data_IF_875501958033
#
_entry.id   IF_875501958033
#
_cell.length_a   1.000
_cell.length_b   1.000
_cell.length_c   1.000
_cell.angle_alpha   90.00
_cell.angle_beta   90.00
_cell.angle_gamma   90.00
#
_symmetry.space_group_name_H-M   'P 1'
#
loop_
_entity.id
_entity.type
_entity.pdbx_description
1 polymer ?
#
# COMPACT_ATOMS: atom_id res chain seq x y z
N UNK A 1 1.12 49.57 -3.71
CA UNK A 1 2.86 48.64 -3.89
C UNK A 1 2.95 48.05 -4.88
N UNK A 2 1.86 46.97 -5.47
CA UNK A 2 2.59 46.43 -6.89
C UNK A 2 2.53 47.19 -7.86
N UNK A 3 1.91 48.57 -8.10
CA UNK A 3 1.77 48.90 -8.91
C UNK A 3 3.03 50.14 -9.01
N UNK A 4 3.88 50.45 -7.84
CA UNK A 4 4.93 50.84 -7.36
C UNK A 4 6.21 49.60 -7.66
N UNK A 5 5.92 48.69 -7.76
CA UNK A 5 7.39 47.82 -8.44
C UNK A 5 7.12 48.07 -9.51
N UNK A 6 5.87 47.98 -10.53
CA UNK A 6 5.67 47.56 -12.07
C UNK A 6 6.80 49.01 -12.06
N UNK A 7 6.52 50.67 -11.79
CA UNK A 7 6.63 51.63 -12.01
C UNK A 7 8.17 51.53 -11.78
N UNK A 8 9.29 50.82 -11.25
CA UNK A 8 10.43 50.54 -10.83
C UNK A 8 10.86 49.69 -11.38
N UNK A 9 10.16 49.14 -12.47
CA UNK A 9 10.59 47.97 -12.90
C UNK A 9 11.08 46.56 -12.48
N UNK A 10 10.27 46.53 -11.63
CA UNK A 10 10.45 45.03 -10.40
C UNK A 10 9.90 44.15 -10.97
N UNK A 11 10.15 42.51 -11.33
CA UNK A 11 8.85 41.40 -11.72
C UNK A 11 8.35 40.97 -10.40
N UNK A 12 8.71 41.61 -9.85
CA UNK A 12 8.31 40.58 -7.98
C UNK A 12 6.74 41.47 -7.82
N UNK A 13 6.38 40.61 -7.17
CA UNK A 13 4.62 41.25 -6.85
C UNK A 13 4.13 40.40 -5.49
N UNK A 14 3.22 41.19 -4.95
CA UNK A 14 3.18 41.06 -3.75
C UNK A 14 1.65 40.41 -3.91
N UNK A 15 1.51 38.63 -3.27
CA UNK A 15 0.18 38.34 -3.92
C UNK A 15 -0.42 38.02 -2.18
N UNK A 16 -1.32 38.16 -1.87
CA UNK A 16 -1.92 37.90 -0.11
C UNK A 16 -2.68 36.75 -0.26
N UNK A 17 -2.81 36.20 -1.17
CA UNK A 17 -3.18 34.45 -1.39
C UNK A 17 -2.67 33.77 -0.63
N UNK A 18 -2.99 32.17 0.08
CA UNK A 18 -2.42 32.01 0.93
C UNK A 18 -1.53 30.98 -0.24
N UNK A 19 -0.26 30.45 0.03
CA UNK A 19 0.25 29.64 -0.50
C UNK A 19 -0.31 28.37 -1.37
N UNK A 20 -1.32 28.07 -0.41
CA UNK A 20 -2.19 26.95 -1.22
C UNK A 20 -2.89 27.42 -2.15
N UNK A 21 -3.97 28.97 -2.37
CA UNK A 21 -4.44 29.44 -3.35
C UNK A 21 -3.55 29.92 -4.57
N UNK A 22 -1.96 30.06 -4.17
CA UNK A 22 -1.29 29.95 -5.40
C UNK A 22 -1.06 29.00 -6.02
N UNK A 23 -1.32 28.46 -5.67
CA UNK A 23 -0.75 26.53 -5.76
C UNK A 23 0.81 26.47 -5.84
N UNK A 24 1.24 26.84 -4.42
CA UNK A 24 2.77 27.10 -4.16
C UNK A 24 2.80 26.31 -3.54
N UNK A 25 3.88 24.68 -3.38
CA UNK A 25 3.72 23.75 -2.95
C UNK A 25 4.82 23.81 -1.96
N UNK A 26 5.05 25.19 -1.68
CA UNK A 26 5.90 24.94 -0.14
C UNK A 26 5.42 25.49 1.11
N UNK A 27 5.69 25.04 2.50
CA UNK A 27 5.48 25.16 3.67
C UNK A 27 5.86 26.91 3.99
N UNK A 28 4.69 27.83 4.42
CA UNK A 28 5.18 28.68 4.52
C UNK A 28 5.21 28.62 6.53
N UNK A 29 6.65 29.83 6.14
CA UNK A 29 7.28 29.81 7.87
C UNK A 29 6.18 30.18 8.53
N UNK A 30 6.58 29.81 10.02
CA UNK A 30 5.52 30.66 10.82
C UNK A 30 5.97 31.99 11.67
N UNK A 31 5.68 32.74 11.98
CA UNK A 31 5.36 34.41 11.92
C UNK A 31 6.36 34.08 13.14
N UNK A 32 7.67 34.70 13.26
CA UNK A 32 8.97 35.34 14.37
C UNK A 32 8.33 36.59 15.11
N UNK A 33 7.87 36.80 16.21
CA UNK A 33 7.87 37.90 16.73
C UNK A 33 9.33 38.92 17.18
N UNK A 34 8.98 39.64 17.51
CA UNK A 34 11.16 40.44 17.82
C UNK A 34 11.07 40.10 18.81
N UNK A 35 10.66 39.49 19.75
CA UNK A 35 11.52 38.52 20.83
C UNK A 35 12.20 37.65 20.25
N UNK A 36 11.18 36.67 19.49
CA UNK A 36 11.89 35.35 18.66
C UNK A 36 13.27 36.09 18.12
N UNK A 37 13.00 36.75 17.34
CA UNK A 37 14.02 37.30 16.41
C UNK A 37 15.02 37.96 17.11
N UNK A 38 15.11 38.48 18.21
CA UNK A 38 15.94 38.98 19.29
C UNK A 38 16.80 37.46 19.84
N UNK A 39 15.80 36.93 20.10
CA UNK A 39 16.72 35.45 20.63
C UNK A 39 17.53 34.93 20.00
N UNK A 40 16.69 34.47 18.83
CA UNK A 40 18.03 34.03 17.55
C UNK A 40 19.30 34.79 17.32
N UNK A 41 19.04 35.97 16.87
CA UNK A 41 20.31 36.96 16.90
C UNK A 41 21.25 36.81 17.61
N UNK A 42 20.95 36.37 19.50
CA UNK A 42 22.03 36.13 20.59
C UNK A 42 22.28 34.50 20.54
N UNK A 43 22.19 33.84 19.37
CA UNK A 43 22.00 32.58 19.37
C UNK A 43 21.57 31.63 20.34
N UNK A 44 20.44 32.30 20.82
CA UNK A 44 19.52 31.28 21.60
C UNK A 44 18.79 30.69 21.12
N UNK A 45 18.70 29.23 20.66
CA UNK A 45 17.61 28.85 19.79
C UNK A 45 16.51 28.69 20.41
N UNK A 46 15.41 29.05 19.78
CA UNK A 46 13.60 28.95 20.03
C UNK A 46 13.19 27.51 19.44
N UNK A 47 11.91 27.26 19.45
CA UNK A 47 11.37 26.18 19.08
C UNK A 47 10.94 26.64 17.80
N UNK A 48 10.26 28.09 18.12
CA UNK A 48 9.82 28.88 16.10
C UNK A 48 10.59 28.96 15.41
N UNK A 49 11.95 28.92 16.04
CA UNK A 49 13.24 29.42 15.29
C UNK A 49 13.69 28.55 14.30
N UNK A 50 13.72 27.19 15.76
CA UNK A 50 14.19 25.63 14.84
C UNK A 50 12.67 25.00 14.05
N UNK A 51 11.59 25.51 14.42
CA UNK A 51 10.81 25.15 13.14
C UNK A 51 10.83 25.22 11.81
N UNK A 52 11.14 26.40 11.46
CA UNK A 52 11.51 27.90 10.74
C UNK A 52 12.57 26.99 9.87
N UNK A 53 13.92 26.94 10.70
CA UNK A 53 14.65 26.50 9.74
C UNK A 53 14.55 24.91 9.44
N UNK A 54 13.51 24.14 10.19
CA UNK A 54 13.21 22.86 9.56
C UNK A 54 12.43 23.02 8.02
N UNK A 55 11.33 24.04 8.05
CA UNK A 55 10.56 24.08 7.19
C UNK A 55 11.98 24.69 6.01
N UNK A 56 12.46 25.51 6.10
CA UNK A 56 13.58 26.29 5.44
C UNK A 56 14.15 24.72 4.33
N UNK A 57 14.74 23.90 5.29
CA UNK A 57 15.57 23.03 5.07
C UNK A 57 14.37 21.87 4.13
N UNK A 58 13.36 21.70 4.82
CA UNK A 58 12.00 20.92 3.50
C UNK A 58 11.56 21.72 2.28
N UNK A 59 11.63 22.87 2.35
CA UNK A 59 11.07 23.82 1.38
C UNK A 59 12.37 23.86 -0.15
N UNK A 60 13.56 23.50 1.04
CA UNK A 60 14.93 23.20 -0.21
C UNK A 60 14.78 22.18 -0.59
N UNK A 61 14.45 21.24 -0.24
CA UNK A 61 14.31 19.79 -0.66
C UNK A 61 13.27 19.61 -1.89
N UNK A 62 12.19 20.12 -1.37
CA UNK A 62 11.28 20.44 -2.67
C UNK A 62 11.58 21.26 -3.81
N UNK A 63 12.32 21.98 -3.72
CA UNK A 63 12.80 22.62 -4.97
C UNK A 63 13.18 22.44 -5.25
N UNK A 64 14.32 21.17 -5.00
CA UNK A 64 15.64 20.29 -5.70
C UNK A 64 15.20 19.14 -6.37
N UNK A 65 13.43 18.61 -5.47
CA UNK A 65 12.72 18.00 -6.11
C UNK A 65 11.89 18.08 -7.39
N UNK A 66 11.43 19.47 -7.29
CA UNK A 66 10.83 20.06 -8.59
C UNK A 66 11.83 20.27 -9.56
N UNK A 67 13.40 20.79 -9.31
CA UNK A 67 13.92 20.93 -10.57
C UNK A 67 14.20 19.60 -11.05
N UNK A 68 14.09 18.43 -10.58
CA UNK A 68 14.56 17.00 -10.91
C UNK A 68 13.71 16.20 -11.96
N UNK A 69 12.58 16.88 -10.96
CA UNK A 69 11.23 16.57 -11.66
C UNK A 69 11.43 16.94 -13.07
N UNK A 70 11.60 17.95 -13.24
CA UNK A 70 11.56 19.05 -14.39
C UNK A 70 12.11 18.29 -15.17
N UNK A 71 13.81 17.88 -14.69
CA UNK A 71 14.63 17.52 -15.73
C UNK A 71 14.25 15.97 -16.27
N UNK A 72 14.05 15.45 -15.76
CA UNK A 72 12.75 14.09 -16.08
C UNK A 72 11.48 14.39 -17.24
N UNK A 73 11.46 15.23 -17.02
CA UNK A 73 10.07 15.76 -17.60
C UNK A 73 10.52 16.42 -19.04
N UNK A 74 12.07 17.05 -19.35
CA UNK A 74 12.24 17.82 -20.26
C UNK A 74 13.11 16.23 -20.95
N UNK A 75 13.72 15.52 -19.86
CA UNK A 75 14.30 14.13 -21.00
C UNK A 75 13.13 13.19 -21.27
N UNK A 76 12.05 13.10 -20.46
CA UNK A 76 10.87 12.78 -21.29
C UNK A 76 10.34 13.14 -22.54
N UNK A 77 10.15 14.36 -22.75
CA UNK A 77 9.96 15.27 -23.90
C UNK A 77 10.61 15.19 -25.02
N UNK A 78 12.22 14.82 -25.03
CA UNK A 78 13.24 14.79 -25.59
C UNK A 78 12.99 13.51 -25.94
N UNK A 79 12.79 12.68 -25.44
CA UNK A 79 12.80 10.81 -25.19
C UNK A 79 11.45 10.79 -26.81
N UNK A 80 10.43 11.26 -25.90
CA UNK A 80 8.76 11.38 -27.09
C UNK A 80 9.05 12.10 -28.50
N UNK A 81 10.24 13.22 -28.49
CA UNK A 81 10.30 13.62 -29.76
C UNK A 81 11.09 12.96 -30.53
N UNK A 82 11.99 12.38 -29.69
CA UNK A 82 13.01 11.27 -30.71
C UNK A 82 12.19 10.04 -30.92
N UNK A 83 11.21 9.53 -30.40
CA UNK A 83 10.27 8.04 -30.71
C UNK A 83 9.55 9.34 -31.81
N UNK A 84 9.26 9.91 -31.78
CA UNK A 84 8.36 10.68 -33.22
C UNK A 84 8.80 11.07 -34.31
N UNK A 85 10.43 10.87 -34.07
CA UNK A 85 11.11 11.47 -35.57
C UNK A 85 11.60 10.14 -36.01
N UNK A 86 11.56 9.12 -34.87
CA UNK A 86 12.30 7.65 -35.31
C UNK A 86 10.76 6.85 -36.03
N UNK A 87 9.49 7.65 -35.94
CA UNK A 87 8.56 7.25 -36.46
C UNK A 87 8.23 6.14 -38.05
N UNK A 88 9.41 6.21 -38.79
CA UNK A 88 9.27 5.20 -39.84
C UNK A 88 9.63 3.71 -39.40
N UNK A 89 9.81 3.28 -38.28
CA UNK A 89 10.15 1.84 -37.47
C UNK A 89 9.39 1.55 -36.62
N UNK A 90 8.14 0.42 -37.01
CA UNK A 90 7.48 -0.04 -35.87
C UNK A 90 7.29 0.23 -34.94
N UNK A 91 6.13 1.20 -34.61
CA UNK A 91 5.69 1.48 -33.27
C UNK A 91 4.55 0.30 -33.01
N UNK A 92 5.27 -0.28 -31.50
CA UNK A 92 4.79 -1.45 -31.42
C UNK A 92 3.33 -1.24 -31.14
N UNK A 93 2.07 -2.33 -30.85
CA UNK A 93 1.18 -2.17 -30.70
C UNK A 93 0.63 -1.47 -29.48
N UNK A 94 1.66 -1.90 -28.57
CA UNK A 94 1.49 -1.86 -27.11
C UNK A 94 1.90 -0.27 -26.51
N UNK A 95 2.86 0.08 -27.16
CA UNK A 95 3.49 1.64 -27.41
C UNK A 95 1.97 2.43 -27.37
N UNK A 96 1.63 2.33 -28.55
CA UNK A 96 0.35 2.92 -29.06
C UNK A 96 -0.88 3.03 -28.23
N UNK A 97 -1.00 1.73 -27.45
CA UNK A 97 -2.12 1.62 -26.72
C UNK A 97 -1.81 2.42 -25.34
N UNK A 98 -0.71 2.32 -24.67
CA UNK A 98 -0.29 2.85 -23.57
C UNK A 98 -0.68 4.74 -23.81
N UNK A 99 0.09 5.20 -25.05
CA UNK A 99 -0.23 6.38 -25.05
C UNK A 99 -1.49 7.16 -24.91
N UNK A 100 -2.89 6.12 -25.54
CA UNK A 100 -4.06 5.91 -25.71
C UNK A 100 -4.74 5.92 -24.35
N UNK A 101 -4.46 5.43 -23.53
CA UNK A 101 -4.63 5.03 -22.41
C UNK A 101 -4.92 6.08 -21.51
N UNK A 102 -3.68 6.46 -21.45
CA UNK A 102 -3.01 7.69 -20.72
C UNK A 102 -3.87 8.70 -21.09
N UNK A 103 -4.01 9.24 -22.21
CA UNK A 103 -4.85 10.45 -22.61
C UNK A 103 -6.12 10.46 -22.63
N UNK A 104 -6.92 9.17 -22.86
CA UNK A 104 -8.30 9.29 -22.17
C UNK A 104 -8.09 9.30 -20.97
N UNK A 105 -7.68 8.75 -20.17
CA UNK A 105 -7.27 9.03 -18.31
C UNK A 105 -7.00 10.73 -18.52
N UNK A 106 -6.37 10.96 -18.76
CA UNK A 106 -6.17 12.63 -18.54
C UNK A 106 -7.43 13.65 -19.38
N UNK A 107 -7.92 13.29 -20.27
CA UNK A 107 -9.31 13.77 -20.67
C UNK A 107 -10.10 13.43 -19.49
N UNK A 108 -10.28 12.28 -19.22
CA UNK A 108 -11.34 12.29 -18.16
C UNK A 108 -11.17 13.17 -16.66
N UNK A 109 -9.86 13.00 -16.31
CA UNK A 109 -9.84 14.14 -15.56
C UNK A 109 -9.89 15.79 -16.05
N UNK A 110 -9.65 16.23 -16.75
CA UNK A 110 -10.36 17.21 -16.94
C UNK A 110 -11.71 17.65 -17.00
N UNK A 111 -12.51 16.84 -17.37
CA UNK A 111 -13.48 16.64 -16.92
C UNK A 111 -14.24 17.34 -15.60
N UNK A 112 -13.33 17.09 -14.93
CA UNK A 112 -13.65 17.05 -13.40
C UNK A 112 -12.83 18.65 -12.87
N UNK A 113 -13.19 19.37 -12.59
CA UNK A 113 -12.54 20.96 -12.86
C UNK A 113 -11.79 21.16 -11.32
N UNK A 114 -11.83 20.27 -10.44
CA UNK A 114 -10.74 19.77 -9.38
C UNK A 114 -9.71 19.07 -9.67
N UNK A 115 -8.87 19.74 -9.38
CA UNK A 115 -7.33 18.60 -9.53
C UNK A 115 -6.88 17.71 -10.29
N UNK A 116 -6.95 18.67 -11.36
CA UNK A 116 -6.46 18.85 -12.93
C UNK A 116 -4.92 18.20 -13.18
N UNK A 117 -3.92 19.49 -12.67
CA UNK A 117 -2.45 19.42 -12.54
C UNK A 117 -1.89 17.86 -11.54
N UNK A 118 -3.11 17.89 -10.64
CA UNK A 118 -2.79 16.72 -9.65
C UNK A 118 -2.87 15.34 -10.41
N UNK A 119 -3.92 15.02 -10.96
CA UNK A 119 -4.36 14.13 -11.94
C UNK A 119 -3.13 13.98 -12.91
N UNK A 120 -2.68 14.70 -13.75
CA UNK A 120 -1.53 14.86 -15.03
C UNK A 120 -0.68 14.50 -14.17
N UNK A 121 -0.16 15.06 -13.57
CA UNK A 121 1.45 14.65 -12.57
C UNK A 121 1.23 13.11 -11.91
N UNK A 122 0.20 12.52 -11.67
CA UNK A 122 0.18 11.32 -11.49
C UNK A 122 -0.38 10.09 -12.12
N UNK A 123 -0.46 11.08 -13.12
CA UNK A 123 -1.10 9.89 -14.62
C UNK A 123 0.17 9.39 -15.12
N UNK A 124 1.28 11.01 -15.65
CA UNK A 124 2.40 10.84 -15.84
C UNK A 124 3.57 9.83 -15.16
N UNK A 125 3.41 10.15 -13.84
CA UNK A 125 4.24 9.06 -12.84
C UNK A 125 3.93 7.44 -12.86
N UNK A 126 2.71 7.40 -12.96
CA UNK A 126 2.55 6.04 -13.26
C UNK A 126 2.46 5.15 -14.85
N UNK A 127 2.67 6.30 -15.86
CA UNK A 127 3.00 5.86 -17.07
C UNK A 127 4.43 5.31 -17.20
N UNK A 128 5.07 6.61 -16.20
CA UNK A 128 6.64 6.23 -16.22
C UNK A 128 6.91 4.90 -15.38
N UNK A 129 6.47 4.52 -14.31
CA UNK A 129 6.56 3.50 -13.49
C UNK A 129 6.21 2.37 -14.43
N UNK A 130 4.92 2.04 -14.79
CA UNK A 130 4.36 0.91 -15.95
C UNK A 130 5.63 0.93 -17.35
N UNK A 131 6.08 1.79 -17.55
CA UNK A 131 7.75 1.89 -18.69
C UNK A 131 8.80 1.11 -18.21
N UNK A 132 9.02 1.97 -16.76
CA UNK A 132 9.99 0.80 -16.54
C UNK A 132 9.54 -0.26 -16.16
N UNK A 133 9.06 -1.08 -15.24
CA UNK A 133 7.87 -2.59 -15.13
C UNK A 133 7.97 -3.46 -16.52
N UNK A 134 7.56 -2.51 -17.83
CA UNK A 134 7.39 -3.58 -18.32
C UNK A 134 9.12 -3.48 -19.38
N UNK A 135 9.78 -2.22 -19.03
CA UNK A 135 10.97 -2.86 -20.22
C UNK A 135 11.73 -4.05 -18.65
N UNK A 136 11.68 -3.94 -17.44
CA UNK A 136 12.34 -4.58 -16.61
C UNK A 136 11.70 -6.71 -16.59
N UNK A 137 10.31 -6.71 -17.27
CA UNK A 137 9.73 -7.79 -17.88
C UNK A 137 10.19 -8.36 -19.01
N UNK A 138 10.90 -7.47 -19.74
CA UNK A 138 10.73 -7.70 -21.46
C UNK A 138 9.63 -7.73 -22.29
N UNK A 139 8.15 -6.91 -21.65
CA UNK A 139 6.46 -7.38 -21.93
C UNK A 139 7.00 -5.89 -23.44
N UNK A 140 7.07 -6.39 -24.90
CA UNK A 140 7.40 -5.34 -26.34
C UNK A 140 5.86 -5.41 -26.83
N UNK A 141 4.83 -6.83 -26.34
CA UNK A 141 3.65 -6.56 -26.82
C UNK A 141 2.46 -6.66 -26.35
N UNK A 142 1.07 -6.97 -26.50
CA UNK A 142 -0.14 -6.80 -26.50
C UNK A 142 0.00 -8.12 -25.86
N UNK A 143 0.36 -9.04 -26.67
CA UNK A 143 0.10 -10.76 -26.10
C UNK A 143 0.80 -11.44 -25.03
N UNK A 144 2.04 -10.68 -25.17
CA UNK A 144 2.78 -10.86 -23.75
C UNK A 144 2.63 -9.86 -22.41
N UNK A 145 2.26 -9.23 -22.74
CA UNK A 145 1.45 -8.30 -21.61
C UNK A 145 0.54 -8.98 -20.78
N UNK A 146 -0.70 -9.95 -22.13
CA UNK A 146 -2.03 -10.78 -21.37
C UNK A 146 -1.49 -11.98 -20.76
N UNK A 147 -0.35 -12.61 -21.32
CA UNK A 147 0.54 -13.56 -20.79
C UNK A 147 0.90 -13.44 -19.71
N UNK A 148 1.75 -12.47 -18.84
CA UNK A 148 2.20 -12.24 -18.13
C UNK A 148 1.50 -11.74 -16.84
N UNK A 149 -0.16 -11.35 -17.12
CA UNK A 149 -0.90 -10.76 -16.20
C UNK A 149 -1.95 -12.10 -15.82
N UNK A 150 -1.52 -13.28 -17.06
CA UNK A 150 -2.55 -14.47 -16.54
C UNK A 150 -1.35 -15.34 -15.34
N UNK A 151 -0.05 -15.04 -15.85
CA UNK A 151 1.33 -15.96 -15.11
C UNK A 151 0.81 -15.18 -13.47
N UNK A 152 1.00 -13.62 -13.74
CA UNK A 152 0.63 -12.91 -12.42
C UNK A 152 -0.59 -13.12 -11.45
N UNK A 153 -1.50 -13.39 -12.29
CA UNK A 153 -2.72 -14.20 -11.64
C UNK A 153 -2.81 -15.58 -10.78
N UNK A 154 -2.17 -16.05 -11.33
CA UNK A 154 -1.56 -17.38 -10.92
C UNK A 154 -0.83 -17.91 -9.83
N UNK A 155 0.27 -17.12 -9.86
CA UNK A 155 0.73 -16.50 -9.12
C UNK A 155 -0.29 -15.72 -7.13
N UNK A 156 -0.95 -14.80 -7.53
CA UNK A 156 -1.67 -14.61 -7.06
C UNK A 156 -2.75 -15.39 -6.30
N UNK A 157 -3.05 -16.30 -6.83
CA UNK A 157 -3.88 -17.27 -6.89
C UNK A 157 -3.24 -18.60 -5.75
N UNK A 158 -2.16 -18.37 -6.21
CA UNK A 158 -1.09 -19.33 -5.01
C UNK A 158 -0.73 -18.74 -3.68
N UNK A 159 -0.73 -17.59 -3.81
CA UNK A 159 -0.61 -16.99 -2.90
C UNK A 159 -2.08 -16.79 -1.38
N UNK A 160 -2.87 -16.24 -2.53
CA UNK A 160 -4.25 -16.48 -1.85
C UNK A 160 -4.39 -17.66 -1.01
N UNK A 161 -4.20 -18.70 -1.88
CA UNK A 161 -4.03 -20.13 -1.09
C UNK A 161 -3.48 -20.75 0.25
N UNK A 162 -1.80 -20.05 0.14
CA UNK A 162 -1.02 -19.80 1.34
C UNK A 162 -1.65 -18.84 2.16
N UNK A 163 -1.99 -18.20 2.28
CA UNK A 163 -3.02 -16.72 3.08
C UNK A 163 -4.06 -17.48 3.72
N UNK A 164 -4.40 -18.73 3.03
CA UNK A 164 -5.54 -19.42 3.89
C UNK A 164 -5.32 -20.25 4.37
N UNK A 165 -4.04 -20.63 3.91
CA UNK A 165 -3.62 -22.05 5.23
C UNK A 165 -3.49 -21.43 6.15
N UNK A 166 -2.01 -20.38 6.15
CA UNK A 166 -1.13 -20.07 7.05
C UNK A 166 -2.69 -19.20 8.44
N UNK A 167 -3.76 -18.35 7.55
CA UNK A 167 -5.27 -18.33 8.79
C UNK A 167 -5.66 -19.42 9.48
N UNK A 168 -6.26 -20.29 9.12
CA UNK A 168 -6.55 -21.62 9.28
C UNK A 168 -5.07 -22.30 10.35
N UNK A 169 -3.72 -22.42 10.33
CA UNK A 169 -3.17 -22.73 11.06
C UNK A 169 -2.82 -22.43 12.45
N UNK A 170 -2.84 -20.80 12.40
CA UNK A 170 -3.22 -19.97 13.01
C UNK A 170 -4.24 -19.64 14.39
N UNK A 171 -5.38 -20.21 13.64
CA UNK A 171 -7.07 -20.31 14.19
C UNK A 171 -6.81 -22.56 15.10
N UNK A 172 -6.38 -22.69 14.15
CA UNK A 172 -6.04 -24.24 14.84
C UNK A 172 -5.00 -24.01 16.48
N UNK A 173 -4.40 -23.23 15.98
CA UNK A 173 -2.73 -23.16 17.54
C UNK A 173 -3.13 -22.48 18.41
N UNK A 174 -4.26 -21.17 17.78
CA UNK A 174 -4.62 -20.17 18.99
C UNK A 174 -6.03 -21.41 20.08
N UNK A 175 -6.64 -22.33 19.24
CA UNK A 175 -7.66 -23.01 19.37
C UNK A 175 -7.06 -24.27 20.42
N UNK A 176 -5.53 -24.34 20.10
CA UNK A 176 -4.59 -25.85 21.13
C UNK A 176 -4.47 -24.97 22.37
N UNK A 177 -4.19 -23.67 21.99
CA UNK A 177 -3.45 -22.87 23.25
C UNK A 177 -4.57 -22.77 24.54
N UNK A 178 -6.00 -22.48 23.82
CA UNK A 178 -7.03 -22.06 24.61
C UNK A 178 -7.40 -23.57 25.35
N UNK A 179 -7.20 -24.81 24.53
CA UNK A 179 -7.69 -26.08 25.40
C UNK A 179 -6.47 -26.48 26.37
N UNK A 180 -4.87 -26.23 26.03
CA UNK A 180 -3.48 -26.24 27.01
C UNK A 180 -4.67 -25.01 28.38
N UNK A 181 -4.93 -24.10 28.26
CA UNK A 181 -5.24 -23.65 29.33
C UNK A 181 -6.12 -23.80 29.99
N UNK A 182 -7.36 -24.33 29.84
CA UNK A 182 -8.27 -25.65 30.23
C UNK A 182 -7.56 -26.33 30.97
N UNK A 183 -6.91 -27.44 30.11
CA UNK A 183 -6.07 -28.24 31.10
C UNK A 183 -5.63 -28.11 32.53
N UNK A 184 -4.56 -26.44 31.76
CA UNK A 184 -3.38 -26.29 32.95
C UNK A 184 -4.60 -25.39 34.35
N UNK A 185 -5.69 -25.00 33.85
CA UNK A 185 -6.83 -24.54 34.96
C UNK A 185 -7.49 -25.60 35.45
N UNK A 186 -7.45 -26.74 35.20
CA UNK A 186 -7.93 -28.10 35.96
C UNK A 186 -7.43 -28.77 36.25
N UNK A 187 -5.53 -28.71 36.10
CA UNK A 187 -4.90 -29.86 37.14
C UNK A 187 -4.87 -29.23 38.84
N UNK A 188 -4.80 -28.10 39.30
CA UNK A 188 -5.12 -28.32 40.54
C UNK A 188 -6.16 -28.56 41.04
N UNK A 189 -7.35 -27.96 40.67
CA UNK A 189 -8.79 -28.59 41.12
C UNK A 189 -8.59 -29.98 41.06
N UNK A 190 -8.37 -30.96 40.12
CA UNK A 190 -8.17 -32.36 40.36
C UNK A 190 -7.69 -32.94 40.90
N UNK A 191 -6.19 -32.32 41.92
CA UNK A 191 -4.91 -32.57 42.40
C UNK A 191 -5.45 -32.33 44.17
N UNK A 192 -6.47 -31.27 43.90
CA UNK A 192 -7.07 -31.23 45.41
C UNK A 192 -8.55 -32.17 45.66
N UNK A 193 -9.12 -32.58 44.35
CA UNK A 193 -9.91 -33.88 44.50
C UNK A 193 -9.67 -35.52 44.82
N UNK A 194 -8.43 -35.64 44.61
CA UNK A 194 -7.52 -36.89 44.82
C UNK A 194 -7.09 -36.65 46.08
N UNK A 195 -6.77 -35.68 46.71
CA UNK A 195 -6.10 -35.42 48.11
C UNK A 195 -6.95 -35.65 48.93
N UNK A 196 -8.24 -35.64 48.66
CA UNK A 196 -9.03 -35.74 49.76
C UNK A 196 -9.87 -37.10 49.56
N UNK A 197 -10.29 -37.84 51.14
CA UNK A 197 -9.87 -39.38 51.45
C UNK A 197 -11.78 -39.43 51.71
N UNK A 198 -12.17 -38.35 51.70
CA UNK A 198 -13.64 -38.50 51.91
C UNK A 198 -15.13 -38.05 50.80
N UNK A 199 -15.78 -38.63 50.41
CA UNK A 199 -16.03 -38.65 49.25
C UNK A 199 -17.13 -37.29 49.42
N UNK A 200 -17.73 -37.18 50.28
CA UNK A 200 -18.97 -35.58 50.49
C UNK A 200 -17.80 -34.83 49.81
N UNK A 201 -16.49 -34.26 50.81
CA UNK A 201 -16.03 -33.73 50.60
C UNK A 201 -15.15 -33.54 48.93
N UNK A 202 -15.19 -34.78 48.14
CA UNK A 202 -14.69 -34.72 46.50
C UNK A 202 -15.87 -34.29 46.27
N UNK A 203 -17.18 -34.24 46.38
CA UNK A 203 -18.66 -34.13 45.82
C UNK A 203 -19.17 -32.44 46.02
N UNK A 204 -18.36 -31.97 46.90
CA UNK A 204 -18.45 -30.32 47.33
C UNK A 204 -17.16 -29.63 46.62
N UNK A 205 -16.27 -29.98 46.01
CA UNK A 205 -15.15 -29.54 45.33
C UNK A 205 -15.65 -29.31 43.82
N UNK A 206 -16.38 -30.59 42.96
CA UNK A 206 -16.82 -30.77 41.99
C UNK A 206 -18.08 -30.16 41.89
N UNK A 207 -18.63 -30.10 42.80
CA UNK A 207 -20.11 -29.06 42.23
C UNK A 207 -19.21 -27.42 42.41
N UNK A 208 -18.77 -27.34 42.99
CA UNK A 208 -17.75 -25.87 43.27
C UNK A 208 -17.59 -25.12 41.98
N UNK A 209 -16.41 -26.54 41.18
CA UNK A 209 -16.08 -26.38 40.39
C UNK A 209 -16.28 -27.15 39.66
N UNK A 210 -17.60 -27.21 38.50
CA UNK A 210 -17.74 -28.31 38.11
C UNK A 210 -17.93 -27.55 36.34
N UNK A 211 -17.77 -26.59 36.02
CA UNK A 211 -17.58 -25.80 34.49
C UNK A 211 -15.74 -26.12 34.64
N UNK A 212 -14.65 -25.47 35.88
CA UNK A 212 -14.04 -26.20 35.16
C UNK A 212 -13.17 -27.20 35.01
N UNK A 213 -13.77 -28.35 36.20
CA UNK A 213 -13.87 -29.92 35.26
C UNK A 213 -14.32 -30.11 34.13
N UNK A 214 -15.48 -29.54 33.51
CA UNK A 214 -15.73 -29.65 32.34
C UNK A 214 -15.16 -29.05 31.23
N UNK A 215 -14.39 -28.39 31.68
CA UNK A 215 -13.36 -27.73 30.28
C UNK A 215 -12.32 -28.78 30.53
N UNK A 216 -11.33 -28.95 31.30
CA UNK A 216 -10.66 -29.70 31.48
C UNK A 216 -11.04 -31.11 31.30
N UNK A 217 -12.25 -31.67 31.18
CA UNK A 217 -12.16 -33.37 30.48
C UNK A 217 -12.22 -32.98 29.07
N UNK A 218 -12.95 -32.01 28.77
CA UNK A 218 -12.82 -31.66 26.95
C UNK A 218 -11.23 -31.26 26.31
N UNK A 219 -10.86 -30.99 27.12
CA UNK A 219 -9.75 -30.37 26.76
C UNK A 219 -8.81 -31.25 26.57
N UNK A 220 -8.56 -32.11 27.57
CA UNK A 220 -7.80 -33.53 27.73
C UNK A 220 -8.15 -34.13 26.66
N UNK A 221 -9.43 -34.48 26.60
CA UNK A 221 -9.68 -35.48 25.55
C UNK A 221 -9.15 -35.15 24.06
N UNK A 222 -9.18 -33.70 23.41
CA UNK A 222 -8.67 -33.16 22.79
C UNK A 222 -7.67 -32.93 22.55
N UNK A 223 -6.90 -32.70 23.32
CA UNK A 223 -5.13 -32.21 23.64
C UNK A 223 -4.56 -34.05 23.21
N UNK A 224 -5.35 -34.70 23.91
CA UNK A 224 -4.80 -36.27 23.58
C UNK A 224 -5.18 -36.85 22.14
N UNK A 225 -6.07 -36.71 21.66
CA UNK A 225 -6.34 -36.54 20.50
C UNK A 225 -5.66 -36.07 19.63
N UNK A 226 -4.96 -34.98 19.52
CA UNK A 226 -4.08 -34.15 19.04
C UNK A 226 -2.68 -34.40 18.74
N UNK A 227 -2.33 -35.30 20.12
CA UNK A 227 -1.12 -36.23 20.39
C UNK A 227 -0.06 -34.52 21.43
N UNK A 228 -1.04 -33.85 21.54
CA UNK A 228 -0.26 -32.35 22.12
C UNK A 228 0.74 -32.36 23.48
N UNK A 229 -0.32 -33.24 24.38
CA UNK A 229 -0.49 -33.78 25.47
C UNK A 229 1.21 -34.21 25.84
N UNK A 230 1.80 -33.39 26.76
CA UNK A 230 3.67 -33.82 27.21
C UNK A 230 4.47 -32.89 26.46
N UNK A 231 3.85 -32.83 24.55
CA UNK A 231 4.43 -32.65 23.82
C UNK A 231 4.76 -31.08 23.46
N UNK A 232 4.13 -30.14 24.02
CA UNK A 232 4.23 -28.72 23.75
C UNK A 232 3.62 -27.93 24.87
N UNK A 233 4.59 -27.29 24.97
CA UNK A 233 4.35 -26.23 26.09
C UNK A 233 3.38 -24.59 25.70
N UNK A 234 2.64 -24.33 26.86
CA UNK A 234 2.11 -22.97 26.44
C UNK A 234 2.98 -21.82 25.51
N UNK A 235 4.53 -21.89 26.04
CA UNK A 235 5.43 -21.06 25.74
C UNK A 235 5.79 -20.79 24.01
N UNK A 236 6.00 -22.03 23.76
CA UNK A 236 6.42 -22.82 22.71
C UNK A 236 5.15 -22.29 21.41
N UNK A 237 4.01 -22.75 21.46
CA UNK A 237 2.48 -22.41 21.53
C UNK A 237 2.78 -20.93 21.04
N UNK A 238 2.76 -20.16 22.22
CA UNK A 238 2.60 -18.44 22.13
C UNK A 238 3.47 -17.85 20.80
N UNK A 239 4.91 -18.61 20.87
CA UNK A 239 5.73 -18.35 20.14
C UNK A 239 5.58 -18.81 18.23
N UNK A 240 5.05 -20.06 18.15
CA UNK A 240 4.64 -20.41 17.07
C UNK A 240 3.10 -19.82 16.25
N UNK A 241 2.75 -19.33 17.37
CA UNK A 241 1.07 -18.10 16.97
C UNK A 241 1.72 -17.04 16.48
N UNK A 242 3.16 -16.21 17.04
CA UNK A 242 3.26 -15.23 17.16
C UNK A 242 4.33 -15.35 15.76
N UNK A 243 4.95 -16.19 15.49
CA UNK A 243 5.93 -16.55 14.27
C UNK A 243 4.67 -16.61 12.72
N UNK A 244 3.46 -17.25 13.22
CA UNK A 244 3.06 -17.66 11.79
C UNK A 244 1.99 -16.29 11.57
N UNK A 245 1.63 -15.29 12.70
CA UNK A 245 1.04 -14.40 12.65
C UNK A 245 1.86 -13.36 11.75
N UNK A 246 3.18 -13.36 12.46
CA UNK A 246 4.33 -12.42 11.68
C UNK A 246 4.51 -12.52 9.91
N UNK A 247 4.47 -14.18 9.67
CA UNK A 247 4.50 -14.40 8.41
C UNK A 247 3.58 -14.02 7.58
N UNK A 248 2.43 -14.35 7.86
CA UNK A 248 0.63 -14.20 7.40
C UNK A 248 0.84 -12.59 7.36
N UNK A 249 1.22 -11.60 7.92
CA UNK A 249 0.53 -10.42 7.79
C UNK A 249 1.45 -9.65 6.64
N UNK A 250 3.36 -10.60 6.62
CA UNK A 250 4.17 -10.23 4.98
C UNK A 250 3.61 -10.87 4.17
N UNK A 251 3.24 -11.83 3.79
CA UNK A 251 2.30 -12.64 3.19
C UNK A 251 1.31 -11.85 2.55
N UNK A 252 0.68 -11.37 3.68
CA UNK A 252 -0.93 -10.44 2.99
C UNK A 252 -0.46 -9.23 2.64
N UNK A 253 0.80 -8.47 2.99
CA UNK A 253 0.90 -7.19 2.24
C UNK A 253 1.60 -8.01 0.74
N UNK A 254 2.37 -8.94 0.40
CA UNK A 254 2.81 -8.76 -0.60
C UNK A 254 1.59 -9.60 -1.38
N UNK A 255 0.74 -10.29 -0.94
CA UNK A 255 -0.66 -10.43 -1.96
C UNK A 255 -1.27 -9.01 -2.32
N UNK A 256 -1.30 -8.06 -1.61
CA UNK A 256 -1.97 -6.85 -1.61
C UNK A 256 -1.15 -6.03 -2.48
N UNK A 257 -0.02 -6.13 -2.50
CA UNK A 257 0.72 -5.78 -3.68
C UNK A 257 0.50 -5.71 -5.35
N UNK A 258 0.71 -7.04 -5.03
CA UNK A 258 0.75 -8.08 -6.35
C UNK A 258 -0.57 -8.14 -6.89
N UNK A 259 -1.91 -7.92 -6.36
CA UNK A 259 -3.09 -7.40 -6.33
C UNK A 259 -3.64 -6.27 -7.13
N UNK A 260 -2.78 -5.38 -6.81
CA UNK A 260 -2.99 -3.90 -7.30
C UNK A 260 -2.36 -3.85 -8.44
N UNK A 261 -0.97 -4.47 -8.71
CA UNK A 261 -0.15 -4.52 -10.10
C UNK A 261 -0.88 -5.16 -11.23
N UNK A 262 -1.54 -5.97 -10.75
CA UNK A 262 -2.01 -6.78 -11.65
C UNK A 262 -3.54 -6.12 -11.90
N UNK A 263 -4.08 -5.05 -11.02
CA UNK A 263 -5.26 -4.58 -11.29
C UNK A 263 -4.54 -3.50 -12.82
N UNK A 264 -3.75 -3.11 -12.54
CA UNK A 264 -3.18 -1.63 -12.92
C UNK A 264 -3.15 -2.36 -14.71
N UNK A 265 -2.11 -3.58 -14.72
CA UNK A 265 -2.15 -4.33 -15.88
C UNK A 265 -3.19 -4.63 -16.88
N UNK A 266 -4.10 -5.06 -16.07
CA UNK A 266 -5.56 -5.68 -16.12
C UNK A 266 -6.15 -4.58 -16.95
N UNK A 267 -6.62 -3.22 -16.43
CA UNK A 267 -6.93 -2.44 -16.99
C UNK A 267 -6.77 -1.94 -18.43
N UNK A 268 -5.06 -1.49 -18.76
CA UNK A 268 -4.68 -1.65 -19.83
C UNK A 268 -4.97 -2.81 -21.24
N UNK A 269 -5.27 -3.93 -20.60
CA UNK A 269 -5.36 -5.12 -21.39
C UNK A 269 -6.92 -4.58 -21.90
N UNK A 270 -8.00 -4.71 -20.79
CA UNK A 270 -9.14 -4.29 -21.19
C UNK A 270 -9.11 -3.32 -22.13
N UNK A 271 -8.40 -2.15 -21.81
CA UNK A 271 -8.34 -1.18 -22.85
C UNK A 271 -8.30 -1.51 -24.08
N UNK A 272 -6.93 -2.19 -24.53
CA UNK A 272 -6.26 -2.35 -25.50
C UNK A 272 -7.51 -3.74 -26.64
N UNK A 273 -8.87 -4.20 -26.03
CA UNK A 273 -9.77 -5.04 -26.31
C UNK A 273 -10.71 -3.88 -26.68
N UNK A 274 -10.82 -2.82 -26.05
CA UNK A 274 -12.36 -2.00 -26.71
C UNK A 274 -11.60 -1.05 -27.67
N UNK A 275 -10.66 -0.68 -27.69
CA UNK A 275 -9.99 -0.03 -28.57
C UNK A 275 -9.96 -1.09 -30.50
N UNK A 276 -9.66 -2.55 -30.56
CA UNK A 276 -9.61 -3.19 -31.43
C UNK A 276 -11.06 -3.73 -31.73
N UNK A 277 -11.73 -3.26 -30.76
CA UNK A 277 -13.26 -3.98 -31.04
C UNK A 277 -13.78 -2.74 -31.08
N UNK A 278 -13.80 -1.56 -31.68
CA UNK A 278 -14.36 -0.09 -31.58
C UNK A 278 -13.58 0.53 -33.51
N UNK A 279 -12.29 -0.18 -33.64
CA UNK A 279 -11.75 -0.27 -34.90
C UNK A 279 -12.90 -0.98 -35.37
N UNK A 280 -12.81 -2.33 -35.15
CA UNK A 280 -13.30 -3.52 -35.63
C UNK A 280 -15.08 -3.20 -36.14
N UNK A 281 -15.52 -2.71 -35.34
CA UNK A 281 -16.95 -2.42 -35.74
C UNK A 281 -17.16 -0.90 -36.93
N UNK A 282 -16.40 0.19 -36.80
CA UNK A 282 -15.57 1.34 -37.97
C UNK A 282 -15.72 0.38 -38.82
N UNK A 283 -14.87 -0.27 -39.27
CA UNK A 283 -14.43 -0.58 -40.49
C UNK A 283 -15.53 -1.55 -40.76
N UNK A 284 -16.30 -2.13 -40.50
CA UNK A 284 -17.73 -2.86 -40.57
C UNK A 284 -18.56 -2.24 -41.19
N UNK A 285 -19.05 -0.65 -40.71
CA UNK A 285 -19.81 -0.16 -40.92
C UNK A 285 -19.53 0.92 -42.34
N UNK A 286 -18.09 1.11 -42.46
CA UNK A 286 -17.27 1.72 -43.98
C UNK A 286 -17.66 0.73 -45.10
N UNK A 287 -17.47 -0.17 -44.48
CA UNK A 287 -17.09 -1.26 -45.67
C UNK A 287 -19.11 -1.95 -46.01
N UNK A 288 -20.04 -1.11 -45.00
CA UNK A 288 -21.36 -1.62 -45.70
C UNK A 288 -22.32 -0.69 -46.44
N UNK A 289 -21.28 0.54 -46.70
CA UNK A 289 -22.09 1.59 -46.76
C UNK A 289 -21.13 1.84 -48.31
#
# INVERSE_FOLDING_TARGET
MNEEFQKKGMLERIDHRSYEAQEIMLIPQIHEGPNVRKMEAKGIRTEKGSLNRLIKEINQGILLLKEKVKDIMDVISELSEEMHRNEKSTKSDLSQCLQKYFADRNETAESYNYGKNKARKTNLKKMAELLVYLEEHHISSIEELNKHVRDKKAELGILGQVNRRKKADIARSKENLRYLNWYEEGIPVIGEIEKRKFNKAKERIKAENGDTLRRYHIAKRILTERELLGKMDKTTLQQKISSLETEAKENYAQYKSLARDIKQLQDICMFSKKTKEQKRQRTKEENSL
#
